data_IF_004843878217
#
_entry.id   IF_004843878217
#
_cell.length_a   1.000
_cell.length_b   1.000
_cell.length_c   1.000
_cell.angle_alpha   90.00
_cell.angle_beta   90.00
_cell.angle_gamma   90.00
#
_symmetry.space_group_name_H-M   'P 1'
#
loop_
_entity.id
_entity.type
_entity.pdbx_description
1 polymer ?
#
# COMPACT_ATOMS: atom_id res chain seq x y z
N UNK A 1 -29.61 37.12 -15.78
CA UNK A 1 -28.05 36.78 -15.06
C UNK A 1 -28.21 35.18 -14.29
N UNK A 2 -27.38 34.27 -14.79
CA UNK A 2 -27.88 32.95 -14.17
C UNK A 2 -26.32 32.87 -13.31
N UNK A 3 -26.03 32.65 -12.76
CA UNK A 3 -25.02 32.27 -11.37
C UNK A 3 -24.45 30.87 -11.65
N UNK A 4 -23.88 30.63 -12.43
CA UNK A 4 -23.37 29.12 -12.09
C UNK A 4 -22.35 28.78 -10.76
N UNK A 5 -23.77 28.12 -9.50
CA UNK A 5 -22.51 27.46 -8.69
C UNK A 5 -21.52 26.39 -8.57
N UNK A 6 -20.58 26.74 -9.92
CA UNK A 6 -19.77 25.74 -8.92
C UNK A 6 -19.44 24.89 -7.85
N UNK A 7 -20.06 24.11 -7.61
CA UNK A 7 -20.07 23.06 -6.26
C UNK A 7 -18.10 22.39 -6.75
N UNK A 8 -17.21 23.21 -6.34
CA UNK A 8 -16.27 21.99 -5.94
C UNK A 8 -16.13 20.87 -4.88
N UNK A 9 -16.17 19.49 -5.39
CA UNK A 9 -15.88 18.76 -4.87
C UNK A 9 -15.23 19.09 -3.29
N UNK A 10 -15.74 19.18 -2.25
CA UNK A 10 -15.38 18.71 -1.10
C UNK A 10 -14.46 17.69 -0.80
N UNK A 11 -13.20 17.63 -1.13
CA UNK A 11 -13.00 16.33 -0.87
C UNK A 11 -12.72 15.77 0.78
N UNK A 12 -13.17 14.80 1.06
CA UNK A 12 -13.81 14.58 2.47
C UNK A 12 -12.17 14.71 3.24
N UNK A 13 -12.07 15.56 4.08
CA UNK A 13 -10.75 15.61 5.28
C UNK A 13 -10.57 14.38 5.48
N UNK A 14 -11.16 13.30 6.04
CA UNK A 14 -11.20 11.92 6.49
C UNK A 14 -9.99 11.17 5.28
N UNK A 15 -10.07 11.19 4.17
CA UNK A 15 -9.90 10.74 3.38
C UNK A 15 -8.22 11.35 2.79
N UNK A 16 -8.49 12.59 2.54
CA UNK A 16 -7.11 13.21 2.47
C UNK A 16 -6.07 12.93 3.70
N UNK A 17 -6.67 12.65 4.86
CA UNK A 17 -5.98 12.54 6.25
C UNK A 17 -5.45 11.13 5.55
N UNK A 18 -6.35 10.40 5.73
CA UNK A 18 -5.23 8.84 5.28
C UNK A 18 -4.88 8.57 3.46
N UNK A 19 -4.50 9.83 3.04
CA UNK A 19 -3.60 9.66 2.29
C UNK A 19 -2.21 10.44 2.38
N UNK A 20 -2.37 11.28 3.73
CA UNK A 20 -1.23 11.72 4.42
C UNK A 20 0.12 11.08 4.90
N UNK A 21 -0.01 10.39 5.15
CA UNK A 21 1.12 9.49 5.33
C UNK A 21 2.29 9.03 4.80
N UNK A 22 1.41 9.49 3.29
CA UNK A 22 2.67 8.99 2.26
C UNK A 22 3.11 10.33 1.50
N UNK A 23 3.05 11.13 1.92
CA UNK A 23 3.09 12.87 1.48
C UNK A 23 4.65 12.75 1.40
N UNK A 24 5.48 12.97 2.24
CA UNK A 24 6.96 13.14 2.63
C UNK A 24 7.89 12.24 1.36
N UNK A 25 7.29 11.12 1.62
CA UNK A 25 8.07 9.82 0.76
C UNK A 25 7.89 9.95 -0.62
N UNK A 26 6.42 10.02 -1.00
CA UNK A 26 5.55 10.43 -2.08
C UNK A 26 6.54 11.35 -2.94
N UNK A 27 6.32 12.64 -2.15
CA UNK A 27 7.22 14.04 -2.93
C UNK A 27 8.62 13.80 -3.28
N UNK A 28 9.39 12.85 -2.92
CA UNK A 28 10.79 12.43 -3.14
C UNK A 28 10.63 11.33 -3.91
N UNK A 29 9.88 10.58 -4.21
CA UNK A 29 9.91 9.68 -5.27
C UNK A 29 9.45 10.34 -6.59
N UNK A 30 8.73 11.02 -6.58
CA UNK A 30 7.67 11.77 -7.62
C UNK A 30 9.19 12.95 -8.47
N UNK A 31 9.82 13.51 -6.97
CA UNK A 31 11.32 14.62 -7.62
C UNK A 31 12.34 13.74 -8.13
N UNK A 32 12.65 12.71 -7.84
CA UNK A 32 14.08 12.31 -8.08
C UNK A 32 13.60 10.84 -9.42
N UNK A 33 12.48 10.77 -9.55
CA UNK A 33 12.14 9.75 -10.45
C UNK A 33 11.34 10.53 -11.76
N UNK A 34 10.78 11.65 -11.96
CA UNK A 34 9.90 12.29 -12.40
C UNK A 34 8.42 11.84 -12.49
N UNK A 35 8.03 10.98 -11.51
CA UNK A 35 6.87 9.78 -11.62
C UNK A 35 5.78 11.11 -11.61
N UNK A 36 4.50 10.82 -12.24
CA UNK A 36 3.41 11.28 -11.76
C UNK A 36 2.99 11.10 -10.42
N UNK A 37 2.49 11.84 -9.54
CA UNK A 37 1.97 11.69 -8.50
C UNK A 37 1.32 10.98 -7.82
N UNK A 38 0.23 10.37 -8.85
CA UNK A 38 -1.01 9.23 -8.57
C UNK A 38 0.34 7.85 -8.81
N UNK A 39 1.30 8.14 -9.67
CA UNK A 39 1.70 6.40 -9.57
C UNK A 39 2.95 6.10 -8.26
N UNK A 40 3.56 7.37 -7.56
CA UNK A 40 4.44 7.28 -6.29
C UNK A 40 3.36 6.62 -5.35
N UNK A 41 2.11 7.38 -4.98
CA UNK A 41 1.09 6.97 -4.06
C UNK A 41 0.33 5.62 -4.06
N UNK A 42 0.45 5.12 -5.59
CA UNK A 42 -0.08 3.72 -6.08
C UNK A 42 1.01 2.89 -5.75
N UNK A 43 2.38 3.19 -5.95
CA UNK A 43 3.50 2.48 -5.68
C UNK A 43 3.61 1.77 -3.99
N UNK A 44 3.43 3.15 -3.03
CA UNK A 44 3.60 2.71 -1.68
C UNK A 44 2.27 2.40 -0.86
N UNK A 45 1.13 2.06 -2.41
CA UNK A 45 0.14 1.18 -1.46
C UNK A 45 0.35 0.15 -1.86
N UNK A 46 0.80 -0.35 -3.04
CA UNK A 46 1.25 -1.94 -3.24
C UNK A 46 2.18 -2.33 -2.58
N UNK A 47 3.89 -1.61 -2.12
CA UNK A 47 4.52 -1.92 -1.17
C UNK A 47 3.80 -1.94 0.17
N UNK A 48 2.74 -1.02 0.91
CA UNK A 48 2.55 -1.49 2.00
C UNK A 48 1.79 -2.76 2.02
N UNK A 49 0.90 -2.95 0.76
CA UNK A 49 0.24 -4.21 1.17
C UNK A 49 1.07 -5.84 1.16
N UNK A 50 2.39 -5.34 0.62
CA UNK A 50 3.26 -6.49 0.34
C UNK A 50 3.52 -6.65 1.67
N UNK A 51 4.37 -5.65 2.41
CA UNK A 51 4.79 -5.31 3.88
C UNK A 51 3.90 -6.03 5.30
N UNK A 52 2.79 -5.58 4.81
CA UNK A 52 1.31 -6.17 5.65
C UNK A 52 1.45 -7.51 5.48
N UNK A 53 1.72 -8.30 3.89
CA UNK A 53 1.48 -10.14 3.86
C UNK A 53 2.84 -10.47 4.45
N UNK A 54 4.10 -9.68 4.26
CA UNK A 54 5.18 -10.19 4.70
C UNK A 54 5.40 -9.95 6.44
N UNK A 55 4.93 -9.46 7.25
CA UNK A 55 4.28 -9.26 8.46
C UNK A 55 3.51 -10.48 9.13
N UNK A 56 2.31 -10.58 8.50
CA UNK A 56 1.14 -11.38 8.98
C UNK A 56 1.12 -13.10 8.60
N UNK A 57 1.62 -13.02 7.28
CA UNK A 57 1.83 -14.46 6.18
C UNK A 57 2.83 -14.25 5.36
N UNK A 58 3.98 -14.73 5.98
CA UNK A 58 5.29 -14.54 5.16
C UNK A 58 4.82 -15.46 4.05
N UNK A 59 4.26 -16.80 4.11
CA UNK A 59 4.32 -17.89 3.22
C UNK A 59 3.04 -17.31 1.93
N UNK A 60 2.21 -16.68 2.69
CA UNK A 60 1.23 -16.26 1.32
C UNK A 60 1.62 -15.45 0.43
N UNK A 61 1.02 -16.12 -0.95
CA UNK A 61 1.42 -14.64 -2.40
C UNK A 61 0.71 -13.63 -1.95
N UNK A 62 1.46 -12.66 -2.95
CA UNK A 62 0.83 -11.64 -3.08
C UNK A 62 -0.63 -11.48 -3.41
N UNK A 63 -1.02 -12.19 -4.50
CA UNK A 63 -2.52 -12.20 -4.71
C UNK A 63 -3.41 -12.75 -3.48
N UNK A 64 -2.95 -12.97 -2.38
CA UNK A 64 -3.58 -13.10 -0.71
C UNK A 64 -4.17 -12.20 -0.15
N UNK A 65 -3.87 -10.74 -0.89
CA UNK A 65 -4.04 -9.39 0.01
C UNK A 65 -5.30 -9.46 0.08
N UNK A 66 -6.36 -9.18 -0.78
CA UNK A 66 -7.78 -9.05 -0.86
C UNK A 66 -8.61 -9.88 -0.04
N UNK A 67 -8.17 -10.96 0.15
CA UNK A 67 -8.60 -12.28 0.91
C UNK A 67 -8.30 -11.90 2.67
N UNK A 68 -7.11 -11.47 2.86
CA UNK A 68 -6.83 -11.40 4.22
C UNK A 68 -7.45 -9.84 4.63
N UNK A 69 -7.84 -8.45 3.68
CA UNK A 69 -8.45 -7.52 4.17
C UNK A 69 -9.84 -8.01 4.46
N UNK A 70 -10.20 -8.42 3.38
CA UNK A 70 -12.30 -9.01 3.55
C UNK A 70 -12.04 -9.74 4.72
N UNK A 71 -10.85 -10.21 5.61
CA UNK A 71 -11.17 -11.26 6.53
C UNK A 71 -11.81 -12.56 5.71
N UNK A 72 -11.28 -13.07 4.75
CA UNK A 72 -11.99 -14.25 4.27
C UNK A 72 -11.08 -15.07 3.39
N UNK A 73 -11.27 -16.09 2.60
CA UNK A 73 -9.97 -17.68 1.82
C UNK A 73 -9.70 -18.20 2.88
N UNK A 74 -8.82 -18.59 2.40
CA UNK A 74 -7.75 -20.09 3.17
C UNK A 74 -6.20 -18.35 3.72
N UNK A 75 -5.86 -17.82 3.28
CA UNK A 75 -4.67 -17.00 4.36
C UNK A 75 -5.32 -16.86 5.29
N UNK A 76 -6.34 -16.03 5.49
CA UNK A 76 -6.97 -15.81 7.07
C UNK A 76 -7.01 -16.83 7.53
N UNK A 77 -8.08 -18.30 6.96
CA UNK A 77 -8.45 -18.85 8.22
C UNK A 77 -7.73 -20.15 8.82
N UNK A 78 -6.06 -19.97 7.96
CA UNK A 78 -4.95 -20.78 8.41
C UNK A 78 -3.67 -19.90 8.67
N UNK A 79 -4.29 -18.74 9.35
CA UNK A 79 -3.28 -17.63 9.84
C UNK A 79 -3.13 -18.66 11.29
N UNK A 80 -1.68 -17.94 11.28
CA UNK A 80 -1.48 -18.07 12.80
C UNK A 80 -2.07 -17.28 13.50
N UNK A 81 -1.48 -17.67 15.37
CA UNK A 81 -2.65 -16.69 16.47
C UNK A 81 -1.94 -15.34 16.36
N UNK A 82 -2.21 -14.39 15.87
CA UNK A 82 -1.61 -12.64 15.45
C UNK A 82 -1.80 -12.04 17.05
N UNK A 83 -1.13 -11.36 17.44
CA UNK A 83 -0.63 -10.75 18.08
C UNK A 83 -1.49 -8.93 18.79
N UNK A 84 -2.13 -8.64 19.58
CA UNK A 84 -3.14 -7.31 19.68
C UNK A 84 -2.60 -6.45 18.75
N UNK A 85 -1.13 -6.24 18.73
CA UNK A 85 -0.28 -5.28 17.59
C UNK A 85 -1.00 -5.76 16.00
N UNK A 86 -0.60 -6.84 15.80
CA UNK A 86 -1.03 -7.48 14.49
C UNK A 86 -2.64 -7.23 14.07
N UNK A 87 -3.43 -7.50 14.60
CA UNK A 87 -4.56 -7.23 14.53
C UNK A 87 -5.00 -6.00 14.02
N UNK A 88 -4.58 -4.81 15.38
CA UNK A 88 -4.31 -3.28 14.64
C UNK A 88 -3.95 -2.87 13.25
N UNK A 89 -2.86 -3.18 13.19
CA UNK A 89 -2.06 -3.31 11.65
C UNK A 89 -3.05 -3.82 10.75
N UNK A 90 -3.96 -5.09 10.63
CA UNK A 90 -4.53 -5.53 9.60
C UNK A 90 -6.05 -4.38 9.90
N UNK A 91 -6.55 -3.92 10.78
CA UNK A 91 -7.83 -2.94 10.68
C UNK A 91 -7.15 -1.32 10.41
N UNK A 92 -5.82 -1.31 10.52
CA UNK A 92 -5.62 0.00 10.07
C UNK A 92 -5.14 0.08 8.53
N UNK A 93 -4.79 -1.47 8.11
CA UNK A 93 -4.41 -1.44 6.68
C UNK A 93 -5.94 -1.50 5.95
N UNK A 94 -7.32 -2.14 6.61
CA UNK A 94 -8.03 -2.18 5.96
C UNK A 94 -8.92 -0.40 5.19
N UNK A 95 -8.46 0.06 6.17
CA UNK A 95 -8.90 1.63 6.30
C UNK A 95 -7.76 2.35 5.18
N UNK A 96 -6.52 2.03 5.30
CA UNK A 96 -5.50 2.76 4.26
C UNK A 96 -5.51 2.35 2.70
N UNK A 97 -5.64 0.94 2.47
CA UNK A 97 -6.12 0.15 1.33
C UNK A 97 -7.42 -0.77 0.93
N UNK A 98 -8.33 0.15 1.45
CA UNK A 98 -9.75 -0.03 1.28
C UNK A 98 -9.76 -0.31 -0.11
N UNK A 99 -9.39 0.36 -1.45
CA UNK A 99 -9.51 0.07 -2.44
C UNK A 99 -8.89 -1.42 -3.42
N UNK A 100 -8.03 -1.67 -2.69
CA UNK A 100 -7.67 -3.09 -2.64
C UNK A 100 -7.99 -3.78 -2.33
N UNK A 101 -9.31 -4.24 -1.69
CA UNK A 101 -10.10 -5.33 -1.29
C UNK A 101 -11.19 -5.71 -2.39
N UNK A 102 -11.24 -5.15 -3.37
CA UNK A 102 -11.55 -5.47 -4.67
C UNK A 102 -10.60 -6.17 -5.24
N UNK A 103 -10.46 -7.48 -5.37
CA UNK A 103 -9.20 -8.53 -6.24
C UNK A 103 -9.08 -7.86 -7.43
N UNK A 104 -9.66 -7.63 -8.50
CA UNK A 104 -9.54 -6.92 -9.64
C UNK A 104 -8.69 -5.32 -9.65
N UNK A 105 -8.75 -4.27 -8.76
CA UNK A 105 -8.51 -3.47 -8.23
C UNK A 105 -7.12 -3.99 -8.02
N UNK A 106 -6.67 -4.96 -7.05
CA UNK A 106 -5.46 -5.31 -6.59
C UNK A 106 -4.31 -5.90 -7.53
N UNK A 107 -4.84 -7.06 -8.61
CA UNK A 107 -3.84 -7.21 -9.44
C UNK A 107 -4.16 -6.44 -10.58
N UNK A 108 -4.65 -5.50 -10.63
CA UNK A 108 -4.53 -4.45 -12.08
C UNK A 108 -3.11 -3.80 -11.31
N UNK A 109 -3.35 -3.25 -9.81
CA UNK A 109 -1.85 -2.83 -9.09
C UNK A 109 -0.65 -3.49 -9.30
N UNK A 110 -0.54 -5.22 -8.77
CA UNK A 110 0.55 -5.39 -8.77
C UNK A 110 0.85 -5.48 -10.41
N UNK A 111 -0.12 -5.74 -11.32
CA UNK A 111 0.49 -5.70 -12.78
C UNK A 111 1.22 -4.28 -13.17
N UNK A 112 0.70 -3.67 -12.23
CA UNK A 112 1.50 -2.06 -12.90
C UNK A 112 2.48 -1.81 -12.04
N UNK A 113 2.74 -2.13 -11.13
CA UNK A 113 3.83 -2.47 -9.53
C UNK A 113 4.91 -3.68 -10.97
N UNK A 114 4.56 -4.23 -11.36
CA UNK A 114 5.76 -4.91 -12.82
C UNK A 114 5.95 -4.33 -13.48
N UNK A 115 5.07 -3.82 -14.17
CA UNK A 115 6.43 -2.74 -15.41
C UNK A 115 7.08 -1.37 -14.56
N UNK A 116 6.63 -1.32 -13.50
CA UNK A 116 7.73 -0.36 -13.03
C UNK A 116 9.31 -0.82 -12.84
N UNK A 117 10.23 0.28 -13.18
CA UNK A 117 11.84 -0.17 -12.88
C UNK A 117 12.04 -0.41 -12.29
N UNK A 118 13.06 -2.12 -11.75
CA UNK A 118 13.51 -2.49 -10.42
C UNK A 118 13.81 -1.74 -9.55
N UNK A 119 14.74 -0.54 -9.74
CA UNK A 119 15.54 0.59 -8.78
C UNK A 119 14.23 1.38 -7.92
N UNK A 120 12.66 1.46 -8.43
CA UNK A 120 11.65 1.81 -7.84
C UNK A 120 10.93 0.98 -6.90
N UNK A 121 11.77 -0.26 -6.86
CA UNK A 121 10.83 -1.74 -6.42
C UNK A 121 11.34 -2.06 -5.45
N UNK A 122 11.41 -1.95 -4.10
CA UNK A 122 11.80 -2.46 -2.72
C UNK A 122 11.38 -3.55 -2.15
N UNK A 123 9.68 -4.56 -3.13
CA UNK A 123 9.47 -5.64 -3.08
C UNK A 123 9.42 -6.05 -4.31
N UNK A 124 9.47 -7.68 -4.36
CA UNK A 124 9.73 -8.33 -6.14
C UNK A 124 8.22 -9.20 -5.95
N UNK A 125 8.03 -9.21 -7.09
CA UNK A 125 6.50 -9.70 -7.82
C UNK A 125 6.34 -11.28 -6.33
N UNK A 126 6.79 -11.39 -6.01
CA UNK A 126 6.70 -12.46 -5.12
C UNK A 126 6.76 -12.29 -3.29
N UNK A 127 6.11 -10.69 -3.30
CA UNK A 127 6.07 -10.62 -1.61
C UNK A 127 7.72 -10.64 -1.11
N UNK A 128 8.82 -11.05 -1.45
CA UNK A 128 9.87 -10.65 -1.30
C UNK A 128 10.80 -9.17 -1.09
N UNK A 129 11.70 -9.22 0.02
CA UNK A 129 12.47 -7.91 -0.59
C UNK A 129 13.37 -8.14 -1.36
N UNK A 130 13.39 -6.98 -2.33
CA UNK A 130 14.67 -6.94 -3.18
C UNK A 130 16.09 -6.90 -2.38
N UNK A 131 17.05 -7.91 -2.83
CA UNK A 131 18.28 -7.76 -2.13
C UNK A 131 19.12 -6.75 -2.95
N UNK A 132 18.46 -6.06 -4.78
CA UNK A 132 19.24 -5.11 -5.31
C UNK A 132 18.97 -3.63 -4.86
N UNK A 133 17.84 -3.69 -3.45
CA UNK A 133 17.21 -2.14 -3.23
C UNK A 133 18.47 -1.53 -2.10
N UNK A 134 18.79 -0.41 -2.65
CA UNK A 134 19.55 0.19 -1.64
C UNK A 134 18.88 0.45 -0.12
N UNK A 135 19.92 0.31 0.82
CA UNK A 135 19.80 -0.69 1.79
C UNK A 135 19.03 1.18 2.80
N UNK A 136 19.59 2.25 2.62
CA UNK A 136 18.53 3.36 2.78
C UNK A 136 17.24 3.09 2.61
N UNK A 137 16.82 3.32 1.38
CA UNK A 137 15.45 3.18 0.91
C UNK A 137 15.20 1.90 1.17
N UNK A 138 15.24 0.96 1.60
CA UNK A 138 14.11 -0.17 1.96
C UNK A 138 14.51 0.34 3.95
N UNK A 139 15.34 1.00 4.34
CA UNK A 139 14.68 1.72 5.63
C UNK A 139 14.21 2.82 5.72
N UNK A 140 14.01 3.07 5.13
CA UNK A 140 13.11 4.35 4.76
C UNK A 140 11.85 4.71 5.08
N UNK A 141 11.41 3.17 3.88
CA UNK A 141 10.18 2.81 3.42
C UNK A 141 9.71 2.16 4.15
N UNK A 142 10.32 1.00 5.23
CA UNK A 142 9.61 -0.10 6.23
C UNK A 142 9.36 1.02 8.06
N UNK A 143 10.13 1.76 7.81
CA UNK A 143 9.85 3.04 9.19
C UNK A 143 8.54 3.92 8.57
N UNK A 144 8.29 4.34 7.16
CA UNK A 144 7.10 4.58 6.66
C UNK A 144 6.04 3.85 6.98
N UNK A 145 5.83 2.21 6.44
CA UNK A 145 4.98 0.98 6.93
C UNK A 145 4.56 1.26 7.94
N UNK A 146 5.63 0.61 9.07
CA UNK A 146 5.39 0.38 10.06
C UNK A 146 5.02 1.38 10.77
N UNK A 147 4.92 2.67 10.50
CA UNK A 147 4.58 4.26 11.13
C UNK A 147 2.98 3.87 10.71
N UNK A 148 2.34 3.96 9.49
CA UNK A 148 1.45 3.62 8.98
C UNK A 148 0.22 2.59 9.70
N UNK A 149 1.19 1.43 9.59
CA UNK A 149 0.45 0.70 10.70
C UNK A 149 0.18 0.80 12.19
N UNK A 150 1.07 1.51 12.98
CA UNK A 150 0.95 1.74 14.32
C UNK A 150 -0.33 2.42 14.60
#
# INVERSE_FOLDING_TARGET
MNALLSTAPVARPVLASLMSWQEPLATRLRFRHALPGMVANRLLNVELGLYLLAELLPMAPPQALPDLLNGLGAAYKQRPIWSPRQHRALNRARALLAPYQNHVAWFRALDKYATLAPDLRVFSLNGNLRPEASSYVLRERLLLFSKALA
#
